data_IF_920090826414
#
_entry.id   IF_920090826414
#
_cell.length_a   1.000
_cell.length_b   1.000
_cell.length_c   1.000
_cell.angle_alpha   90.00
_cell.angle_beta   90.00
_cell.angle_gamma   90.00
#
_symmetry.space_group_name_H-M   'P 1'
#
loop_
_entity.id
_entity.type
_entity.pdbx_description
1 polymer ?
#
# COMPACT_ATOMS: atom_id res chain seq x y z
N UNK A 1 -11.83 11.03 -12.10
CA UNK A 1 -11.17 9.80 -11.91
C UNK A 1 -11.29 8.75 -13.05
N UNK A 2 -9.68 8.85 -13.53
CA UNK A 2 -9.19 8.28 -14.64
C UNK A 2 -9.65 6.14 -13.91
N UNK A 3 -10.42 5.57 -14.43
CA UNK A 3 -10.29 3.86 -14.44
C UNK A 3 -8.97 3.24 -15.08
N UNK A 4 -8.18 2.60 -14.35
CA UNK A 4 -7.00 2.25 -14.94
C UNK A 4 -7.50 0.59 -14.98
N UNK A 5 -7.65 0.28 -16.17
CA UNK A 5 -8.60 -1.09 -16.47
C UNK A 5 -7.29 -2.16 -15.97
N UNK A 6 -7.87 -3.00 -15.11
CA UNK A 6 -7.38 -4.13 -14.58
C UNK A 6 -7.65 -5.05 -15.62
N UNK A 7 -6.93 -6.62 -15.96
CA UNK A 7 -5.12 -6.10 -15.41
C UNK A 7 -4.55 -5.22 -16.24
N UNK A 8 -3.71 -4.43 -16.00
CA UNK A 8 -2.80 -3.53 -16.68
C UNK A 8 -1.92 -4.48 -17.23
N UNK A 9 -2.45 -5.67 -17.89
CA UNK A 9 -0.96 -6.18 -18.71
C UNK A 9 -0.07 -5.78 -20.06
N UNK A 10 0.52 -4.78 -19.93
CA UNK A 10 1.49 -4.30 -20.97
C UNK A 10 1.72 -5.28 -21.84
N UNK A 11 1.07 -5.74 -22.82
CA UNK A 11 1.60 -6.74 -23.95
C UNK A 11 2.36 -6.30 -24.62
N UNK A 12 3.56 -7.25 -24.10
CA UNK A 12 5.19 -6.23 -24.74
C UNK A 12 5.02 -6.63 -26.46
N UNK A 13 5.61 -6.13 -27.26
CA UNK A 13 5.60 -6.18 -28.62
C UNK A 13 6.39 -7.65 -28.77
N UNK A 14 5.38 -8.51 -29.83
CA UNK A 14 6.23 -9.69 -29.70
C UNK A 14 7.38 -9.53 -31.07
N UNK A 15 7.98 -8.60 -31.45
CA UNK A 15 8.71 -8.35 -32.28
C UNK A 15 9.63 -7.63 -32.13
N UNK A 16 9.89 -7.50 -31.02
CA UNK A 16 11.22 -7.27 -30.12
C UNK A 16 12.38 -8.00 -30.05
N UNK A 17 13.75 -7.34 -30.58
CA UNK A 17 14.64 -8.27 -30.65
C UNK A 17 14.92 -8.30 -28.78
N UNK A 18 15.76 -9.30 -28.65
CA UNK A 18 16.77 -9.39 -27.22
C UNK A 18 17.07 -8.14 -26.21
N UNK A 19 17.77 -7.58 -27.41
CA UNK A 19 18.58 -5.93 -26.87
C UNK A 19 17.30 -4.96 -26.72
N UNK A 20 16.26 -4.95 -27.53
CA UNK A 20 15.24 -4.14 -27.22
C UNK A 20 14.88 -4.59 -25.99
N UNK A 21 14.39 -5.66 -25.57
CA UNK A 21 13.44 -6.15 -24.45
C UNK A 21 14.44 -5.71 -22.98
N UNK A 22 15.91 -5.97 -23.75
CA UNK A 22 16.51 -5.70 -22.01
C UNK A 22 16.61 -3.73 -22.30
N UNK A 23 16.62 -3.03 -23.07
CA UNK A 23 16.87 -1.80 -23.09
C UNK A 23 15.82 -1.01 -22.25
N UNK A 24 14.36 -2.02 -22.64
CA UNK A 24 13.63 -1.27 -22.06
C UNK A 24 13.32 -1.86 -20.69
N UNK A 25 13.74 -2.91 -20.13
CA UNK A 25 13.59 -3.63 -19.08
C UNK A 25 14.48 -2.54 -17.94
N UNK A 26 15.84 -2.25 -18.35
CA UNK A 26 16.96 -0.94 -17.40
C UNK A 26 15.95 0.35 -17.49
N UNK A 27 15.53 0.54 -18.72
CA UNK A 27 14.72 1.83 -18.11
C UNK A 27 13.36 1.99 -16.98
N UNK A 28 12.64 0.47 -17.00
CA UNK A 28 11.50 0.97 -16.53
C UNK A 28 12.40 -0.06 -14.91
N UNK A 29 13.67 -0.45 -14.29
CA UNK A 29 14.17 -0.40 -13.14
C UNK A 29 14.73 1.26 -13.11
N UNK A 30 15.42 1.46 -13.91
CA UNK A 30 15.44 3.09 -13.70
C UNK A 30 14.34 4.02 -13.19
N UNK A 31 13.50 4.06 -13.86
CA UNK A 31 12.21 4.80 -13.43
C UNK A 31 11.78 4.37 -12.08
N UNK A 32 11.63 3.24 -12.14
CA UNK A 32 11.27 2.64 -10.41
C UNK A 32 12.23 2.75 -9.38
N UNK A 33 13.39 2.82 -9.55
CA UNK A 33 14.28 3.37 -8.24
C UNK A 33 14.18 4.96 -8.33
N UNK A 34 13.87 5.80 -9.60
CA UNK A 34 13.67 7.21 -9.35
C UNK A 34 12.30 7.65 -8.33
N UNK A 35 10.92 6.73 -8.53
CA UNK A 35 9.62 6.95 -8.31
C UNK A 35 10.08 6.29 -6.36
N UNK A 36 10.81 5.27 -5.96
CA UNK A 36 11.51 5.01 -4.88
C UNK A 36 12.07 5.96 -3.71
N UNK A 37 13.12 6.66 -4.70
CA UNK A 37 13.92 7.62 -4.14
C UNK A 37 13.18 8.84 -4.10
N UNK A 38 11.95 9.05 -4.47
CA UNK A 38 11.42 10.55 -4.66
C UNK A 38 10.04 10.13 -3.44
N UNK A 39 9.41 9.44 -3.40
CA UNK A 39 7.97 9.14 -2.96
C UNK A 39 8.11 7.96 -1.63
N UNK A 40 9.25 7.20 -2.16
CA UNK A 40 9.29 5.61 -1.17
C UNK A 40 9.51 6.48 0.28
N UNK A 41 9.99 7.21 0.64
CA UNK A 41 9.80 7.65 2.59
C UNK A 41 8.64 8.36 2.71
N UNK A 42 8.20 8.89 2.00
CA UNK A 42 6.62 9.22 1.76
C UNK A 42 5.58 8.43 2.03
N UNK A 43 5.55 7.17 0.93
CA UNK A 43 4.78 6.25 1.10
C UNK A 43 4.95 5.87 2.45
N UNK A 44 6.16 5.36 2.90
CA UNK A 44 6.41 4.79 4.25
C UNK A 44 5.95 5.03 5.39
N UNK A 45 6.35 6.47 5.54
CA UNK A 45 5.51 7.11 6.31
C UNK A 45 4.12 7.30 6.96
N UNK A 46 3.43 7.57 5.56
CA UNK A 46 1.88 7.60 5.44
C UNK A 46 1.48 5.94 5.67
N UNK A 47 1.75 4.86 4.98
CA UNK A 47 1.57 3.48 5.55
C UNK A 47 1.92 3.10 7.05
N UNK A 48 2.87 3.57 7.92
CA UNK A 48 3.16 3.72 9.31
C UNK A 48 2.00 4.66 9.70
N UNK A 49 1.57 5.76 9.85
CA UNK A 49 0.26 6.75 9.98
C UNK A 49 -0.77 5.47 10.34
N UNK A 50 -1.35 4.77 8.95
CA UNK A 50 -2.22 4.46 9.02
C UNK A 50 -1.96 3.27 10.13
N UNK A 51 -1.41 2.42 10.33
CA UNK A 51 -1.34 1.36 11.27
C UNK A 51 -0.73 1.68 12.66
N UNK A 52 -0.68 2.82 12.61
CA UNK A 52 -0.69 3.54 14.09
C UNK A 52 -1.98 3.93 14.71
N UNK A 53 -3.06 4.39 13.16
CA UNK A 53 -4.54 4.72 13.88
C UNK A 53 -4.92 3.65 13.59
N UNK A 54 -4.78 2.34 12.86
CA UNK A 54 -5.62 1.09 13.17
C UNK A 54 -5.47 0.83 14.64
N UNK A 55 -4.52 0.61 15.26
CA UNK A 55 -3.86 0.17 16.54
C UNK A 55 -4.91 1.16 17.54
N UNK A 56 -4.64 2.27 17.70
CA UNK A 56 -5.19 3.19 18.75
C UNK A 56 -7.09 3.07 18.18
N UNK A 57 -7.56 2.95 17.14
CA UNK A 57 -8.53 2.35 16.92
C UNK A 57 -9.24 1.07 17.58
N UNK A 58 -8.28 0.01 17.53
CA UNK A 58 -8.43 -1.36 18.19
C UNK A 58 -8.01 -0.98 19.97
N UNK A 59 -7.46 -0.53 20.61
CA UNK A 59 -7.16 -0.18 21.93
C UNK A 59 -8.29 0.79 22.00
N UNK A 60 -9.15 1.90 21.52
CA UNK A 60 -10.27 2.61 22.02
C UNK A 60 -11.61 1.34 21.98
N UNK A 61 -11.60 0.30 21.03
CA UNK A 61 -12.47 -0.44 20.90
C UNK A 61 -12.51 -1.50 22.53
N UNK A 62 -11.34 -1.61 22.42
CA UNK A 62 -11.20 -2.70 23.31
C UNK A 62 -11.38 -2.20 25.15
N UNK A 63 -11.21 -0.61 25.11
CA UNK A 63 -11.69 0.01 26.24
C UNK A 63 -13.11 0.14 26.48
N UNK A 64 -13.69 0.25 25.04
CA UNK A 64 -15.71 -0.16 25.05
C UNK A 64 -15.84 -0.92 25.39
N UNK A 65 -15.21 -2.37 25.73
CA UNK A 65 -15.91 -3.76 25.85
C UNK A 65 -15.65 -3.72 27.32
N UNK A 66 -14.45 -2.88 28.01
CA UNK A 66 -14.29 -3.31 29.43
C UNK A 66 -14.62 -2.69 30.22
N UNK A 67 -15.64 -1.58 29.83
CA UNK A 67 -16.63 -0.69 30.90
C UNK A 67 -17.64 -1.24 31.03
N UNK A 68 -17.96 -1.94 30.23
CA UNK A 68 -19.56 -2.60 30.62
C UNK A 68 -19.90 -4.09 31.02
N UNK A 69 -19.00 -4.53 31.30
CA UNK A 69 -18.93 -5.84 31.92
C UNK A 69 -18.95 -6.10 33.52
N UNK A 70 -18.24 -4.87 33.75
CA UNK A 70 -18.52 -4.63 35.56
C UNK A 70 -19.58 -4.35 36.53
N UNK A 71 -20.36 -3.56 36.13
CA UNK A 71 -21.25 -2.98 36.51
C UNK A 71 -22.18 -4.36 36.81
N UNK A 72 -22.25 -5.23 37.98
CA UNK A 72 -23.49 -6.28 38.47
C UNK A 72 -24.99 -5.57 38.81
N UNK A 73 -25.72 -5.39 37.33
CA UNK A 73 -26.96 -5.29 37.54
C UNK A 73 -27.91 -5.98 38.69
N UNK A 74 -28.17 -4.82 39.16
CA UNK A 74 -28.97 -5.23 40.95
C UNK A 74 -29.82 -5.66 40.21
N UNK A 75 -30.90 -6.96 40.49
CA UNK A 75 -32.04 -7.49 40.88
C UNK A 75 -32.54 -7.07 42.19
#
# INVERSE_FOLDING_TARGET
MTHIPEPFTLSLPTTWSPEQAWFVHALLEDLLEQIDAHYGTAVQHWLSELDAEEEAYRERQGDLFNDDFDDPISF
#
